data_IF_402420628553
#
_entry.id   IF_402420628553
#
_cell.length_a   1.000
_cell.length_b   1.000
_cell.length_c   1.000
_cell.angle_alpha   90.00
_cell.angle_beta   90.00
_cell.angle_gamma   90.00
#
_symmetry.space_group_name_H-M   'P 1'
#
loop_
_entity.id
_entity.type
_entity.pdbx_description
1 polymer ?
#
# COMPACT_ATOMS: atom_id res chain seq x y z
N UNK A 1 -1.69 3.37 4.44
CA UNK A 1 -2.24 2.24 4.68
C UNK A 1 -3.52 2.24 5.24
N UNK A 2 -4.85 1.55 4.82
CA UNK A 2 -5.97 1.69 5.93
C UNK A 2 -6.24 -0.14 5.64
N UNK A 3 -6.78 -0.41 6.95
CA UNK A 3 -7.03 -1.76 7.31
C UNK A 3 -8.51 -1.21 6.73
N UNK A 4 -9.43 -2.67 6.63
CA UNK A 4 -10.53 -2.55 6.70
C UNK A 4 -11.20 -2.88 7.84
N UNK A 5 -11.11 -3.01 9.49
CA UNK A 5 -11.12 -3.71 10.51
C UNK A 5 -11.17 -2.34 11.30
N UNK A 6 -10.52 -1.44 10.86
CA UNK A 6 -10.10 0.19 11.61
C UNK A 6 -10.27 1.25 10.53
N UNK A 7 -10.30 2.46 11.61
CA UNK A 7 -10.39 3.45 10.63
C UNK A 7 -8.96 4.48 10.56
N UNK A 8 -8.34 3.62 11.05
CA UNK A 8 -6.66 3.71 11.21
C UNK A 8 -5.86 3.97 10.01
N UNK A 9 -5.60 5.26 9.75
CA UNK A 9 -4.52 5.29 8.18
C UNK A 9 -3.24 5.60 8.45
N UNK A 10 -2.40 5.09 7.97
CA UNK A 10 -0.59 4.58 8.38
C UNK A 10 -0.05 5.86 7.49
N UNK A 11 0.48 6.49 7.23
CA UNK A 11 1.59 7.02 6.78
C UNK A 11 2.95 6.86 7.20
N UNK A 12 3.97 6.93 6.04
CA UNK A 12 5.65 6.75 6.05
C UNK A 12 5.97 7.10 4.79
N UNK A 13 7.47 7.52 5.38
CA UNK A 13 8.16 7.89 3.97
C UNK A 13 8.38 6.50 2.94
N UNK A 14 8.67 6.42 1.62
CA UNK A 14 9.23 5.74 0.79
C UNK A 14 10.02 4.66 1.37
N UNK A 15 10.90 5.91 1.88
CA UNK A 15 12.94 4.88 2.09
C UNK A 15 12.70 3.82 3.34
N UNK A 16 11.17 4.64 4.09
CA UNK A 16 10.48 3.10 5.17
C UNK A 16 10.17 1.98 4.56
N UNK A 17 9.80 1.82 3.34
CA UNK A 17 9.36 0.43 2.97
C UNK A 17 10.15 -0.93 2.99
N UNK A 18 11.26 -0.56 2.69
CA UNK A 18 12.26 -1.63 2.99
C UNK A 18 12.09 -2.24 4.17
N UNK A 19 11.96 -1.73 5.63
CA UNK A 19 11.53 -2.17 6.66
C UNK A 19 9.81 -2.77 6.89
N UNK A 20 9.09 -1.89 6.31
CA UNK A 20 7.32 -2.13 6.27
C UNK A 20 7.61 -3.16 5.98
N UNK A 21 7.87 -3.28 4.66
CA UNK A 21 7.11 -4.69 3.64
C UNK A 21 7.23 -5.86 4.17
N UNK A 22 8.58 -6.43 4.76
CA UNK A 22 8.94 -7.48 5.82
C UNK A 22 8.09 -7.85 7.16
N UNK A 23 7.39 -6.31 7.65
CA UNK A 23 6.82 -6.88 9.01
C UNK A 23 5.36 -6.99 8.45
N UNK A 24 5.11 -6.23 7.49
CA UNK A 24 3.69 -6.67 6.93
C UNK A 24 3.84 -7.96 6.48
N UNK A 25 4.51 -8.71 5.44
CA UNK A 25 4.53 -10.01 4.94
C UNK A 25 4.46 -10.76 6.03
N UNK A 26 5.55 -10.50 7.35
CA UNK A 26 5.46 -11.90 7.99
C UNK A 26 4.42 -11.90 9.07
N UNK A 27 3.95 -10.64 9.62
CA UNK A 27 3.09 -10.56 10.89
C UNK A 27 1.72 -10.52 10.79
N UNK A 28 1.77 -9.95 9.32
CA UNK A 28 -0.11 -9.73 9.02
C UNK A 28 -0.41 -10.25 7.71
N UNK A 29 -1.11 -11.48 7.91
CA UNK A 29 -1.61 -12.38 6.95
C UNK A 29 -2.60 -11.86 6.32
N UNK A 30 -2.46 -11.07 5.44
CA UNK A 30 -3.44 -10.13 4.72
C UNK A 30 -2.63 -9.59 3.68
N UNK A 31 -3.78 -9.29 2.69
CA UNK A 31 -3.77 -8.10 1.34
C UNK A 31 -3.40 -6.68 1.64
N UNK A 32 -1.88 -6.10 1.21
CA UNK A 32 -1.68 -4.91 1.71
C UNK A 32 -1.75 -3.82 0.60
N UNK A 33 -1.97 -2.93 0.66
CA UNK A 33 -2.24 -1.84 -0.23
C UNK A 33 -1.16 -0.03 0.16
N UNK A 34 -0.30 -0.07 -0.97
CA UNK A 34 0.51 1.08 -0.27
C UNK A 34 0.02 2.53 -2.06
N UNK A 35 -0.55 3.27 -1.56
CA UNK A 35 -0.86 4.46 -2.63
C UNK A 35 -0.20 5.67 -2.35
N UNK A 36 0.71 5.89 -2.94
CA UNK A 36 0.80 7.64 -3.00
C UNK A 36 0.27 8.77 -2.42
N UNK A 37 0.67 9.45 -1.70
CA UNK A 37 0.21 10.40 -1.22
C UNK A 37 -1.11 11.53 -2.54
N UNK A 38 -0.71 11.24 -3.88
CA UNK A 38 -0.98 11.93 -4.62
C UNK A 38 -1.90 10.99 -5.71
N UNK A 39 -1.85 9.70 -5.12
CA UNK A 39 -2.80 8.58 -5.40
C UNK A 39 -2.37 8.20 -7.37
N UNK A 40 -1.14 8.43 -7.27
CA UNK A 40 -0.47 8.22 -8.96
C UNK A 40 -0.03 6.80 -8.63
N UNK A 41 0.64 6.17 -7.70
CA UNK A 41 1.50 4.86 -7.62
C UNK A 41 0.73 4.28 -6.40
N UNK A 42 0.91 2.67 -6.98
CA UNK A 42 -0.02 1.94 -5.79
C UNK A 42 1.19 0.73 -5.82
N UNK A 43 1.48 0.17 -4.67
CA UNK A 43 2.18 -1.12 -4.31
C UNK A 43 1.64 -1.81 -3.94
N UNK A 44 0.79 -3.56 -4.01
CA UNK A 44 0.08 -4.53 -3.81
C UNK A 44 0.92 -5.47 -3.01
N UNK A 45 1.03 -5.92 -2.38
CA UNK A 45 1.41 -7.02 -1.51
C UNK A 45 0.47 -7.91 -1.35
N UNK A 46 0.89 -9.12 -1.79
CA UNK A 46 -0.17 -10.53 -1.91
C UNK A 46 -0.07 -10.95 -0.65
N UNK A 47 -0.81 -11.72 -0.21
CA UNK A 47 -1.25 -12.95 1.08
C UNK A 47 0.22 -13.48 0.65
N UNK A 48 0.22 -14.82 -0.47
CA UNK A 48 1.16 -15.17 -1.40
C UNK A 48 2.96 -14.73 -0.98
N UNK A 49 2.73 -13.24 -0.52
CA UNK A 49 4.18 -12.69 -0.52
C UNK A 49 4.93 -11.99 -1.77
N UNK A 50 3.47 -11.90 -2.65
CA UNK A 50 3.89 -11.50 -4.06
C UNK A 50 4.18 -9.73 -3.94
N UNK A 51 4.66 -9.24 -4.95
CA UNK A 51 4.97 -7.90 -4.61
C UNK A 51 4.32 -7.83 -6.30
N UNK A 52 3.83 -6.30 -5.94
CA UNK A 52 3.28 -5.75 -7.22
C UNK A 52 3.23 -3.99 -7.61
N UNK A 53 3.37 -3.66 -8.90
CA UNK A 53 3.72 -2.03 -8.98
C UNK A 53 2.50 -1.52 -9.46
N UNK A 54 1.94 -0.89 -9.64
CA UNK A 54 1.11 -0.06 -10.75
C UNK A 54 1.55 1.35 -10.42
N UNK A 55 0.62 2.04 -11.38
CA UNK A 55 0.08 3.60 -11.98
C UNK A 55 -1.27 3.79 -12.31
N UNK A 56 -1.23 4.53 -11.16
CA UNK A 56 -3.40 5.04 -11.67
C UNK A 56 -2.91 6.57 -12.18
N UNK A 57 -3.45 6.15 -13.91
CA UNK A 57 -3.74 7.16 -14.18
C UNK A 57 -5.14 7.78 -13.96
N UNK A 58 -5.10 8.95 -12.89
CA UNK A 58 -6.04 9.93 -12.85
C UNK A 58 -6.16 11.09 -13.86
N UNK A 59 -6.62 10.86 -14.46
CA UNK A 59 -7.27 11.98 -15.75
C UNK A 59 -8.24 12.68 -14.12
N UNK A 60 -7.68 13.83 -14.75
CA UNK A 60 -8.85 14.75 -14.14
C UNK A 60 -10.38 14.70 -14.21
N UNK A 61 -11.15 13.69 -14.34
CA UNK A 61 -12.13 13.27 -14.72
C UNK A 61 -12.54 12.75 -13.02
N UNK A 62 -13.47 13.79 -12.33
CA UNK A 62 -14.40 13.31 -11.36
C UNK A 62 -13.84 13.07 -9.48
N UNK A 63 -12.78 14.21 -9.09
CA UNK A 63 -13.22 14.74 -7.96
C UNK A 63 -14.08 15.85 -7.56
#
# INVERSE_FOLDING_TARGET
IGDSLTENGYEFYVHDLLKIIPYLMNDIPQHHYFLSDDATKLIYVSFENEIYFGECNLSKAEL
#
